data_IF_323223211448
#
_entry.id   IF_323223211448
#
_cell.length_a   1.000
_cell.length_b   1.000
_cell.length_c   1.000
_cell.angle_alpha   90.00
_cell.angle_beta   90.00
_cell.angle_gamma   90.00
#
_symmetry.space_group_name_H-M   'P 1'
#
loop_
_entity.id
_entity.type
_entity.pdbx_description
1 polymer ?
#
# COMPACT_ATOMS: atom_id res chain seq x y z
N UNK A 1 -50.62 -23.57 -0.07
CA UNK A 1 -49.22 -22.71 0.93
C UNK A 1 -48.21 -21.97 -0.25
N UNK A 2 -48.52 -20.52 0.17
CA UNK A 2 -47.96 -19.97 -0.95
C UNK A 2 -46.65 -18.96 -0.38
N UNK A 3 -45.26 -19.93 -0.62
CA UNK A 3 -43.88 -19.46 -0.48
C UNK A 3 -43.36 -18.07 -1.23
N UNK A 4 -44.34 -17.11 -0.52
CA UNK A 4 -43.88 -15.45 -1.69
C UNK A 4 -42.35 -15.53 -0.20
N UNK A 5 -41.57 -15.86 -0.44
CA UNK A 5 -40.23 -15.49 -0.06
C UNK A 5 -39.93 -13.99 -0.61
N UNK A 6 -40.43 -13.04 0.38
CA UNK A 6 -39.56 -11.46 -0.08
C UNK A 6 -38.30 -11.32 -0.91
N UNK A 7 -39.61 -10.78 -2.23
CA UNK A 7 -38.46 -10.02 -3.06
C UNK A 7 -38.20 -8.66 -2.50
N UNK A 8 -37.22 -8.73 -1.76
CA UNK A 8 -36.75 -7.34 -1.30
C UNK A 8 -36.33 -6.06 -2.44
N UNK A 9 -37.39 -5.00 -2.40
CA UNK A 9 -36.97 -3.92 -3.54
C UNK A 9 -35.84 -3.52 -4.22
N UNK A 10 -35.65 -3.68 -4.97
CA UNK A 10 -34.35 -2.99 -5.55
C UNK A 10 -34.01 -1.83 -5.50
N UNK A 11 -33.22 -1.70 -4.38
CA UNK A 11 -32.77 -0.91 -3.52
C UNK A 11 -31.68 0.01 -4.35
N UNK A 12 -31.33 1.59 -4.59
CA UNK A 12 -30.62 2.30 -5.55
C UNK A 12 -29.16 2.34 -4.81
N UNK A 13 -29.26 2.70 -3.39
CA UNK A 13 -27.92 2.56 -2.27
C UNK A 13 -28.22 1.42 -1.19
N UNK A 14 -27.56 0.91 -0.99
CA UNK A 14 -27.44 -0.09 0.33
C UNK A 14 -27.43 0.60 1.72
N UNK A 15 -28.49 -0.25 2.82
CA UNK A 15 -27.59 0.34 3.99
C UNK A 15 -26.18 0.75 4.50
N UNK A 16 -25.52 0.79 3.57
CA UNK A 16 -24.53 1.04 4.08
C UNK A 16 -23.03 2.24 3.15
N UNK A 17 -24.64 2.93 2.71
CA UNK A 17 -24.16 3.75 1.45
C UNK A 17 -23.61 3.66 0.35
N UNK A 18 -23.16 1.84 -0.24
CA UNK A 18 -22.67 1.43 -1.33
C UNK A 18 -24.00 1.25 -2.28
N UNK A 19 -23.66 2.27 -3.22
CA UNK A 19 -24.82 2.37 -4.94
C UNK A 19 -24.67 0.77 -5.24
N UNK A 20 -25.64 -0.35 -5.49
CA UNK A 20 -26.00 -1.12 -5.93
C UNK A 20 -26.45 -1.86 -7.81
N UNK A 21 -26.00 -0.27 -8.22
CA UNK A 21 -26.79 -0.43 -9.50
C UNK A 21 -24.68 -0.61 -9.99
N UNK A 22 -24.48 -1.28 -11.19
CA UNK A 22 -23.25 -1.60 -11.50
C UNK A 22 -22.93 -0.72 -12.50
N UNK A 23 -21.91 -0.01 -11.92
CA UNK A 23 -21.53 1.15 -12.81
C UNK A 23 -20.48 1.25 -13.72
N UNK A 24 -20.80 0.77 -15.05
CA UNK A 24 -19.89 0.33 -16.34
C UNK A 24 -19.96 1.23 -16.81
N UNK A 25 -18.05 2.17 -16.53
CA UNK A 25 -17.52 3.22 -16.91
C UNK A 25 -17.39 2.53 -18.32
N UNK A 26 -17.57 3.03 -19.91
CA UNK A 26 -17.19 2.87 -20.90
C UNK A 26 -16.42 4.18 -21.27
N UNK A 27 -15.10 3.83 -21.84
CA UNK A 27 -13.94 4.62 -22.31
C UNK A 27 -13.24 5.16 -21.77
N UNK A 28 -12.50 4.57 -21.18
CA UNK A 28 -11.18 5.23 -19.84
C UNK A 28 -10.01 4.30 -20.11
N UNK A 29 -8.86 4.72 -20.92
CA UNK A 29 -7.80 4.35 -21.09
C UNK A 29 -7.30 3.32 -19.65
N UNK A 30 -7.44 1.71 -20.52
CA UNK A 30 -6.85 0.96 -19.79
C UNK A 30 -5.29 1.11 -18.42
N UNK A 31 -4.70 1.99 -18.86
CA UNK A 31 -3.39 2.00 -18.07
C UNK A 31 -3.99 4.01 -17.42
N UNK A 32 -4.21 3.99 -16.09
CA UNK A 32 -3.93 4.79 -15.89
C UNK A 32 -3.10 5.30 -14.36
N UNK A 33 -1.72 6.10 -14.17
CA UNK A 33 -1.04 5.84 -13.18
C UNK A 33 -1.50 6.47 -11.87
N UNK A 34 -2.90 6.97 -12.03
CA UNK A 34 -3.74 7.07 -10.71
C UNK A 34 -4.42 5.90 -9.94
N UNK A 35 -4.39 4.81 -11.12
CA UNK A 35 -4.64 3.58 -10.62
C UNK A 35 -4.13 3.18 -9.40
N UNK A 36 -2.19 3.21 -9.94
CA UNK A 36 -1.47 2.42 -9.03
C UNK A 36 -1.27 3.22 -7.45
N UNK A 37 -1.06 4.09 -7.96
CA UNK A 37 -1.24 5.19 -6.32
C UNK A 37 -2.50 4.95 -5.19
N UNK A 38 -3.39 5.10 -6.16
CA UNK A 38 -5.11 4.16 -5.27
C UNK A 38 -4.93 3.17 -4.70
N UNK A 39 -4.40 2.03 -5.70
CA UNK A 39 -4.31 0.83 -5.23
C UNK A 39 -3.75 0.91 -3.76
N UNK A 40 -2.26 1.59 -3.74
CA UNK A 40 -1.49 1.64 -2.38
C UNK A 40 -1.82 2.37 -1.53
N UNK A 41 -2.90 3.20 -1.81
CA UNK A 41 -3.68 3.94 -0.72
C UNK A 41 -4.78 3.14 -0.54
N UNK A 42 -4.85 1.92 -1.23
CA UNK A 42 -6.07 1.25 -0.30
C UNK A 42 -5.60 -0.27 0.05
N UNK A 43 -4.71 -0.30 -0.37
CA UNK A 43 -4.36 -1.57 0.35
C UNK A 43 -4.61 -1.79 2.15
N UNK A 44 -4.59 -2.89 2.46
CA UNK A 44 -4.80 -3.17 3.93
C UNK A 44 -3.28 -3.25 4.55
N UNK A 45 -2.99 -2.84 6.08
CA UNK A 45 -2.31 -2.15 6.45
C UNK A 45 -0.89 -3.83 6.30
N UNK A 46 -1.61 -4.89 6.67
CA UNK A 46 -0.10 -6.27 6.47
C UNK A 46 0.13 -6.30 5.14
N UNK A 47 -0.80 -5.69 3.85
CA UNK A 47 -0.90 -6.00 2.37
C UNK A 47 0.27 -4.92 2.33
N UNK A 48 0.26 -3.90 2.82
CA UNK A 48 1.54 -2.74 2.59
C UNK A 48 2.47 -3.09 3.03
N UNK A 49 2.67 -3.76 4.64
CA UNK A 49 4.13 -3.92 4.66
C UNK A 49 4.80 -5.19 4.21
N UNK A 50 3.77 -6.52 3.80
CA UNK A 50 4.42 -7.52 3.02
C UNK A 50 4.65 -6.91 1.41
N UNK A 51 3.79 -5.86 1.21
CA UNK A 51 4.52 -5.19 -0.42
C UNK A 51 6.08 -4.89 -0.40
N UNK A 52 6.13 -3.83 0.53
CA UNK A 52 7.45 -2.86 1.41
C UNK A 52 8.19 -4.46 0.91
N UNK A 53 7.88 -5.43 2.14
CA UNK A 53 9.12 -6.46 2.15
C UNK A 53 9.60 -6.93 0.96
N UNK A 54 8.99 -7.41 0.41
CA UNK A 54 9.11 -7.86 -1.38
C UNK A 54 9.93 -7.21 -1.81
N UNK A 55 9.45 -5.84 -2.21
CA UNK A 55 9.85 -4.60 -2.96
C UNK A 55 11.60 -4.54 -2.47
N UNK A 56 11.53 -4.59 -0.91
CA UNK A 56 13.13 -4.68 -0.45
C UNK A 56 13.74 -5.57 -0.92
N UNK A 57 13.36 -7.18 -0.02
CA UNK A 57 13.95 -8.25 -0.96
C UNK A 57 14.25 -8.05 -2.27
N UNK A 58 13.30 -8.13 -3.32
CA UNK A 58 13.57 -8.25 -4.83
C UNK A 58 14.81 -7.23 -5.05
N UNK A 59 14.92 -5.69 -4.75
CA UNK A 59 15.73 -4.88 -4.94
C UNK A 59 17.03 -5.14 -4.38
N UNK A 60 17.41 -5.25 -3.35
CA UNK A 60 18.15 -5.98 -2.71
C UNK A 60 18.92 -7.47 -3.46
N UNK A 61 18.36 -8.48 -3.89
CA UNK A 61 19.03 -9.54 -4.75
C UNK A 61 18.45 -8.77 -5.99
N UNK A 62 18.18 -7.43 -6.81
CA UNK A 62 18.82 -7.78 -7.63
C UNK A 62 20.54 -6.71 -7.70
N UNK A 63 20.24 -6.02 -6.89
CA UNK A 63 21.97 -5.62 -6.12
C UNK A 63 22.90 -6.62 -5.79
N UNK A 64 22.53 -7.50 -5.31
CA UNK A 64 23.35 -8.91 -5.23
C UNK A 64 23.47 -9.25 -6.39
N UNK A 65 23.13 -9.60 -7.46
CA UNK A 65 23.15 -9.80 -8.72
C UNK A 65 24.21 -9.15 -9.16
N UNK A 66 23.89 -7.73 -9.17
CA UNK A 66 24.88 -6.84 -10.12
C UNK A 66 26.24 -7.26 -9.44
N UNK A 67 26.53 -7.12 -8.04
CA UNK A 67 27.48 -7.72 -7.23
C UNK A 67 28.38 -8.86 -8.02
N UNK A 68 27.64 -9.60 -7.90
CA UNK A 68 28.08 -11.43 -8.39
C UNK A 68 28.57 -10.88 -9.77
N UNK A 69 27.78 -10.01 -10.51
CA UNK A 69 28.40 -10.03 -11.84
C UNK A 69 29.56 -8.85 -12.26
N UNK A 70 30.21 -8.67 -11.47
CA UNK A 70 31.24 -7.57 -10.81
C UNK A 70 32.89 -8.78 -10.13
N UNK A 71 32.06 -9.84 -10.49
CA UNK A 71 33.52 -10.76 -9.71
C UNK A 71 33.91 -10.82 -8.47
N UNK A 72 35.01 -10.73 -8.06
CA UNK A 72 35.86 -10.48 -6.46
C UNK A 72 35.61 -8.99 -6.21
N UNK A 73 34.65 -8.30 -6.71
CA UNK A 73 33.81 -6.98 -5.88
C UNK A 73 33.95 -6.44 -4.89
N UNK A 74 33.40 -7.63 -3.87
CA UNK A 74 33.90 -7.15 -2.22
C UNK A 74 34.32 -8.16 -1.50
N UNK A 75 34.98 -7.17 -0.62
CA UNK A 75 36.43 -7.96 -0.02
C UNK A 75 35.31 -8.54 1.18
N UNK A 76 36.16 -9.68 2.04
CA UNK A 76 35.86 -10.89 3.00
C UNK A 76 34.73 -11.55 2.48
N UNK A 77 33.97 -11.95 1.15
CA UNK A 77 33.02 -12.58 1.18
C UNK A 77 33.71 -14.41 0.06
N UNK A 78 32.81 -14.81 0.17
CA UNK A 78 33.27 -16.47 -0.64
C UNK A 78 32.73 -15.80 -1.72
N UNK A 79 33.72 -16.38 -2.80
CA UNK A 79 33.83 -16.18 -3.89
C UNK A 79 32.11 -17.09 -4.72
N UNK A 80 31.96 -16.02 -5.51
CA UNK A 80 30.32 -16.49 -5.93
C UNK A 80 29.45 -16.54 -5.42
N UNK A 81 29.15 -16.08 -3.79
CA UNK A 81 28.11 -16.52 -2.55
C UNK A 81 27.45 -15.61 -2.78
N UNK A 82 25.85 -16.01 -3.43
CA UNK A 82 24.73 -14.73 -3.33
C UNK A 82 24.37 -14.66 -2.14
N UNK A 83 24.61 -15.51 -1.33
CA UNK A 83 24.13 -15.42 0.24
C UNK A 83 25.11 -13.97 0.81
N UNK A 84 26.46 -13.82 0.81
CA UNK A 84 27.52 -13.09 1.28
C UNK A 84 27.08 -11.41 0.44
N UNK A 85 26.72 -11.66 -0.82
CA UNK A 85 26.35 -10.65 -1.78
C UNK A 85 25.57 -9.68 -1.34
N UNK A 86 24.13 -10.46 -1.07
CA UNK A 86 23.09 -10.03 -0.91
C UNK A 86 22.93 -9.68 0.44
N UNK A 87 23.97 -9.95 1.45
CA UNK A 87 23.71 -9.51 2.99
C UNK A 87 24.78 -8.39 3.47
N UNK A 88 25.76 -8.14 2.43
CA UNK A 88 26.54 -7.05 1.72
C UNK A 88 25.42 -5.97 1.05
N UNK A 89 24.69 -6.38 0.10
CA UNK A 89 23.38 -5.16 0.01
C UNK A 89 22.49 -4.70 0.68
N UNK A 90 21.89 -5.90 1.55
CA UNK A 90 21.27 -5.77 2.85
C UNK A 90 21.83 -4.80 3.76
N UNK A 91 22.90 -4.52 3.98
CA UNK A 91 23.81 -3.89 4.94
C UNK A 91 24.39 -2.55 4.28
N UNK A 92 24.70 -2.07 3.06
CA UNK A 92 24.48 -1.07 2.27
C UNK A 92 23.53 -0.49 2.19
N UNK A 93 22.33 -1.07 1.67
CA UNK A 93 20.86 -0.21 1.49
C UNK A 93 20.36 -0.33 2.52
N UNK A 94 20.02 -0.31 3.81
CA UNK A 94 19.86 0.02 5.25
C UNK A 94 20.51 0.47 6.20
N UNK A 95 21.98 1.36 5.37
CA UNK A 95 23.13 2.30 6.03
C UNK A 95 23.29 1.67 7.41
N UNK A 96 23.29 0.46 7.06
CA UNK A 96 24.02 -0.18 8.54
C UNK A 96 25.77 -0.30 8.75
N UNK A 97 26.04 -0.75 7.91
CA UNK A 97 27.62 -0.61 6.99
C UNK A 97 28.54 -1.46 8.50
N UNK A 98 28.09 -2.61 8.66
CA UNK A 98 29.18 -3.21 9.97
C UNK A 98 30.60 -3.00 9.43
N UNK A 99 31.26 -2.86 8.16
CA UNK A 99 32.56 -2.77 8.35
C UNK A 99 33.76 -4.26 7.99
N UNK A 100 32.62 -5.57 8.34
CA UNK A 100 33.61 -6.48 7.96
C UNK A 100 33.23 -7.05 5.91
N UNK A 101 32.26 -6.42 5.25
CA UNK A 101 32.32 -6.39 4.24
C UNK A 101 31.95 -4.93 3.56
N UNK A 102 33.78 -4.99 2.51
CA UNK A 102 33.41 -3.72 1.74
C UNK A 102 33.71 -3.20 0.21
N UNK A 103 33.37 -2.85 -0.44
CA UNK A 103 33.52 -3.08 -1.93
C UNK A 103 35.01 -2.60 -1.36
N UNK A 104 35.77 -3.79 -2.82
CA UNK A 104 37.08 -4.19 -2.87
C UNK A 104 37.57 -2.85 -4.68
N UNK A 105 36.67 -2.68 -5.39
CA UNK A 105 36.63 -2.39 -6.52
C UNK A 105 36.11 -0.96 -7.29
N UNK A 106 36.74 -0.27 -7.82
CA UNK A 106 35.79 0.71 -8.28
C UNK A 106 34.51 0.44 -8.75
N UNK A 107 34.15 -0.30 -9.40
CA UNK A 107 32.71 -1.09 -10.28
C UNK A 107 32.35 -1.39 -8.92
N UNK A 108 32.20 -1.86 -7.75
CA UNK A 108 31.44 -2.26 -6.45
C UNK A 108 31.31 -0.68 -5.79
N UNK A 109 32.37 0.19 -5.81
CA UNK A 109 32.35 1.65 -5.16
C UNK A 109 30.78 2.25 -5.69
N UNK A 110 30.94 2.21 -7.33
CA UNK A 110 29.55 2.75 -8.50
C UNK A 110 28.47 2.39 -7.92
N UNK A 111 28.80 0.85 -7.75
CA UNK A 111 26.80 0.38 -7.76
C UNK A 111 26.46 0.71 -5.91
N UNK A 112 27.60 0.92 -4.85
CA UNK A 112 26.97 1.07 -3.19
C UNK A 112 26.52 3.04 -3.36
N UNK A 113 27.47 3.32 -4.33
CA UNK A 113 26.92 4.86 -4.27
C UNK A 113 25.40 5.05 -4.84
N UNK A 114 25.52 4.49 -5.91
CA UNK A 114 23.64 4.03 -6.94
C UNK A 114 22.74 3.32 -5.98
N UNK A 115 23.38 1.93 -5.70
CA UNK A 115 22.80 1.80 -4.22
C UNK A 115 21.78 2.39 -2.48
N UNK A 116 22.90 3.14 -2.37
CA UNK A 116 22.37 4.49 -1.46
C UNK A 116 21.46 5.67 -1.65
N UNK A 117 21.61 5.93 -2.89
CA UNK A 117 20.71 6.86 -3.36
C UNK A 117 18.90 6.15 -3.43
N UNK A 118 18.89 5.07 -3.89
CA UNK A 118 17.70 4.07 -3.88
C UNK A 118 17.31 4.10 -2.70
N UNK A 119 18.24 3.76 -1.47
CA UNK A 119 17.76 3.47 -0.20
C UNK A 119 17.28 4.83 0.31
N UNK A 120 17.81 5.86 -0.01
CA UNK A 120 17.05 7.12 0.41
C UNK A 120 15.64 7.44 -0.21
N UNK A 121 16.03 7.27 -1.52
CA UNK A 121 14.36 7.26 -2.27
C UNK A 121 13.22 6.45 -1.59
N UNK A 122 13.95 5.13 -1.25
CA UNK A 122 12.88 3.83 -0.60
C UNK A 122 12.35 4.59 0.71
N UNK A 123 13.35 4.86 1.71
CA UNK A 123 12.86 5.88 2.62
C UNK A 123 11.91 6.43 2.72
N UNK A 124 12.41 7.73 1.27
CA UNK A 124 11.41 8.77 1.62
C UNK A 124 9.71 8.57 1.19
N UNK A 125 9.95 7.59 0.03
CA UNK A 125 8.47 7.26 -0.54
C UNK A 125 7.75 6.31 0.07
N UNK A 126 8.45 5.46 0.95
CA UNK A 126 7.66 4.74 2.35
C UNK A 126 6.98 5.61 3.49
N UNK A 127 7.91 6.28 3.84
CA UNK A 127 7.29 7.40 4.83
C UNK A 127 6.43 8.00 4.51
N UNK A 128 6.69 9.31 2.84
CA UNK A 128 5.33 9.64 2.24
C UNK A 128 3.99 8.70 2.04
N UNK A 129 3.94 7.38 2.30
CA UNK A 129 3.09 6.72 1.54
C UNK A 129 2.07 5.95 2.63
N UNK A 130 2.79 5.84 3.83
CA UNK A 130 2.48 5.52 4.79
C UNK A 130 1.95 6.88 5.94
N UNK A 131 1.90 8.20 5.24
CA UNK A 131 1.39 9.11 6.61
C UNK A 131 0.89 9.57 5.22
N UNK A 132 0.56 9.17 4.07
CA UNK A 132 -1.01 9.74 3.29
C UNK A 132 -1.62 8.59 3.33
N UNK A 133 -1.88 7.36 4.00
CA UNK A 133 -2.28 6.38 4.36
C UNK A 133 -3.15 6.80 5.96
N UNK A 134 -2.34 7.58 6.57
CA UNK A 134 -2.61 7.48 8.01
C UNK A 134 -3.39 8.89 7.90
N UNK A 135 -3.43 9.68 7.08
CA UNK A 135 -3.98 11.29 6.97
C UNK A 135 -5.67 10.86 6.31
N UNK A 136 -5.72 9.42 5.45
CA UNK A 136 -7.32 9.30 5.11
C UNK A 136 -8.38 9.35 6.30
N UNK A 137 -9.06 10.01 6.71
CA UNK A 137 -10.10 9.91 7.16
C UNK A 137 -10.96 9.21 7.16
N UNK A 138 -11.36 8.39 7.81
CA UNK A 138 -12.48 7.28 8.24
C UNK A 138 -13.76 8.21 9.00
N UNK A 139 -14.89 8.71 7.82
CA UNK A 139 -15.41 9.48 9.16
C UNK A 139 -16.69 7.97 9.21
N UNK A 140 -16.60 8.26 10.76
CA UNK A 140 -17.51 6.70 11.91
C UNK A 140 -18.89 7.26 12.00
N UNK A 141 -19.57 7.28 10.73
CA UNK A 141 -21.36 8.09 11.45
C UNK A 141 -22.14 6.84 11.55
N UNK A 142 -22.90 7.15 12.33
CA UNK A 142 -23.88 5.74 11.97
C UNK A 142 -24.99 6.01 11.79
N UNK A 143 -25.95 6.27 11.06
CA UNK A 143 -27.44 6.92 10.88
C UNK A 143 -28.41 5.43 11.72
N UNK A 144 -29.52 6.10 11.79
CA UNK A 144 -30.60 5.22 12.68
C UNK A 144 -31.21 4.38 11.48
N UNK A 145 -31.85 3.05 12.22
CA UNK A 145 -32.36 2.38 11.33
C UNK A 145 -33.47 2.79 10.54
N UNK A 146 -34.52 3.48 10.85
CA UNK A 146 -35.67 3.84 10.83
C UNK A 146 -35.84 5.68 10.58
N UNK A 147 -36.16 6.09 9.93
CA UNK A 147 -36.76 7.47 9.82
C UNK A 147 -38.20 7.72 9.63
N UNK A 148 -38.83 8.52 10.95
CA UNK A 148 -40.09 8.35 11.28
C UNK A 148 -40.09 9.70 10.54
N UNK A 149 -41.75 10.15 10.38
CA UNK A 149 -42.85 11.25 10.21
C UNK A 149 -43.12 11.33 11.41
N UNK A 150 -43.02 12.46 11.87
CA UNK A 150 -44.04 13.30 13.19
C UNK A 150 -44.14 14.65 13.39
N UNK A 151 -44.91 15.49 14.12
CA UNK A 151 -45.35 16.49 14.42
C UNK A 151 -44.05 17.30 14.76
N UNK A 152 -43.88 17.88 14.48
CA UNK A 152 -42.65 19.14 15.12
C UNK A 152 -42.81 20.46 15.10
N UNK A 153 -43.04 21.35 16.48
CA UNK A 153 -43.99 22.93 15.98
C UNK A 153 -45.03 22.64 14.81
N UNK A 154 -45.84 21.82 15.18
CA UNK A 154 -47.12 21.98 14.18
C UNK A 154 -47.15 21.07 12.98
N UNK A 155 -45.87 20.98 12.19
CA UNK A 155 -45.93 20.68 10.68
C UNK A 155 -44.75 19.19 10.88
N UNK A 156 -45.64 17.97 10.06
CA UNK A 156 -45.30 16.83 9.67
C UNK A 156 -43.84 17.27 9.18
N UNK A 157 -43.03 16.61 9.80
CA UNK A 157 -41.36 16.48 9.53
C UNK A 157 -40.63 14.79 9.27
N UNK A 158 -39.77 14.92 8.50
CA UNK A 158 -39.39 13.53 8.59
C UNK A 158 -38.18 13.93 9.25
N UNK A 159 -37.60 12.95 10.35
CA UNK A 159 -36.59 12.80 10.87
C UNK A 159 -35.99 11.33 11.38
N UNK A 160 -34.80 12.10 11.03
CA UNK A 160 -33.74 10.51 10.92
C UNK A 160 -32.36 11.18 12.37
N UNK A 161 -31.61 10.02 12.92
CA UNK A 161 -30.79 10.37 13.27
C UNK A 161 -29.54 9.80 12.81
N UNK A 162 -28.45 10.97 13.54
CA UNK A 162 -26.96 10.55 13.00
C UNK A 162 -26.36 10.47 14.69
N UNK A 163 -25.18 9.40 14.55
CA UNK A 163 -24.27 9.41 16.11
C UNK A 163 -22.97 9.57 15.30
N UNK A 164 -22.23 9.85 15.77
CA UNK A 164 -20.32 10.44 15.66
C UNK A 164 -20.18 8.81 16.27
N UNK A 165 -19.72 7.88 15.51
CA UNK A 165 -19.39 6.39 16.28
C UNK A 165 -17.89 7.10 16.64
N UNK A 166 -17.26 8.07 17.34
CA UNK A 166 -15.64 8.68 17.54
C UNK A 166 -15.78 7.74 18.43
#
# INVERSE_FOLDING_TARGET
>A
MNNNRDRQPHRLVSRKGQFTLNVVRLGLPRLHFPDLYHWLLTLSWPGFFTLISLLYVITNSLFALAYLAGGDCIANTRPGSFQDAFYFSVQTMATIGYGAMYPRTDYANIIVAIQALFGLWGVAMITGLAFARFSKPTARVIFSRVAVIAPFNGVPTLMYRTANQR
#
